data_IF_464940479524
#
_entry.id   IF_464940479524
#
_cell.length_a   1.000
_cell.length_b   1.000
_cell.length_c   1.000
_cell.angle_alpha   90.00
_cell.angle_beta   90.00
_cell.angle_gamma   90.00
#
_symmetry.space_group_name_H-M   'P 1'
#
loop_
_entity.id
_entity.type
_entity.pdbx_description
1 polymer ?
#
# COMPACT_ATOMS: atom_id res chain seq x y z
N UNK A 1 -14.89 30.21 -19.44
CA UNK A 1 -15.16 30.53 -17.93
C UNK A 1 -14.53 30.59 -16.40
N UNK A 2 -14.25 30.84 -15.85
CA UNK A 2 -13.10 30.09 -14.56
C UNK A 2 -14.65 30.07 -13.43
N UNK A 3 -14.51 29.39 -12.84
CA UNK A 3 -15.16 28.54 -11.48
C UNK A 3 -14.59 29.44 -10.54
N UNK A 4 -15.88 29.88 -9.61
CA UNK A 4 -15.94 30.79 -8.10
C UNK A 4 -14.37 29.92 -7.22
N UNK A 5 -14.39 30.86 -6.85
CA UNK A 5 -13.20 30.48 -5.77
C UNK A 5 -13.68 29.40 -5.10
N UNK A 6 -14.80 29.33 -4.37
CA UNK A 6 -15.34 28.40 -3.06
C UNK A 6 -15.76 26.86 -4.22
N UNK A 7 -16.03 27.29 -4.75
CA UNK A 7 -16.14 25.95 -5.98
C UNK A 7 -15.19 25.18 -6.45
N UNK A 8 -14.02 25.66 -6.62
CA UNK A 8 -12.85 25.41 -6.87
C UNK A 8 -12.24 24.42 -5.80
N UNK A 9 -12.28 25.41 -4.48
CA UNK A 9 -11.55 24.44 -3.47
C UNK A 9 -12.88 23.24 -2.76
N UNK A 10 -13.88 23.54 -2.96
CA UNK A 10 -14.79 22.08 -3.28
C UNK A 10 -14.56 20.66 -4.02
N UNK A 11 -14.39 21.48 -5.62
CA UNK A 11 -13.71 20.58 -6.52
C UNK A 11 -12.02 19.59 -6.08
N UNK A 12 -10.59 21.03 -5.37
CA UNK A 12 -9.87 20.41 -5.39
C UNK A 12 -10.09 19.19 -3.94
N UNK A 13 -11.21 19.25 -3.37
CA UNK A 13 -11.20 18.58 -2.33
C UNK A 13 -11.91 17.36 -2.51
N UNK A 14 -13.00 17.47 -3.79
CA UNK A 14 -13.27 16.02 -4.46
C UNK A 14 -12.30 14.90 -5.46
N UNK A 15 -11.96 16.16 -5.96
CA UNK A 15 -10.26 15.76 -6.81
C UNK A 15 -8.81 16.26 -6.35
N UNK A 16 -8.45 14.89 -5.27
CA UNK A 16 -7.69 15.25 -4.46
C UNK A 16 -6.46 14.76 -6.10
N UNK A 17 -5.43 15.33 -5.79
CA UNK A 17 -4.49 15.27 -6.68
C UNK A 17 -3.89 13.83 -7.43
N UNK A 18 -3.98 13.58 -8.58
CA UNK A 18 -4.16 12.43 -9.06
C UNK A 18 -3.10 11.61 -8.79
N UNK A 19 -2.44 10.88 -8.56
CA UNK A 19 -1.55 9.75 -7.61
C UNK A 19 -1.42 8.82 -8.98
N UNK A 20 -0.53 9.15 -10.03
CA UNK A 20 0.24 7.90 -10.59
C UNK A 20 1.14 7.17 -10.04
N UNK A 21 1.06 6.21 -9.91
CA UNK A 21 1.25 4.58 -9.34
C UNK A 21 1.66 3.66 -10.27
N UNK A 22 2.80 3.27 -9.92
CA UNK A 22 3.29 2.29 -11.08
C UNK A 22 3.36 0.66 -9.73
N UNK A 23 2.59 -0.48 -9.74
CA UNK A 23 2.96 -1.17 -8.89
C UNK A 23 3.13 -2.28 -9.71
N UNK A 24 4.41 -3.20 -8.81
CA UNK A 24 4.98 -4.54 -9.39
C UNK A 24 4.05 -5.64 -8.94
N UNK A 25 4.23 -6.27 -9.24
CA UNK A 25 3.56 -7.85 -8.80
C UNK A 25 4.01 -7.86 -7.00
N UNK A 26 4.83 -7.80 -6.91
CA UNK A 26 4.71 -8.22 -5.02
C UNK A 26 3.82 -6.84 -4.51
N UNK A 27 4.00 -5.55 -5.26
CA UNK A 27 3.27 -4.50 -4.27
C UNK A 27 2.19 -4.67 -4.33
N UNK A 28 1.40 -5.37 -5.66
CA UNK A 28 0.14 -5.64 -6.06
C UNK A 28 -0.68 -6.85 -5.11
N UNK A 29 0.77 -7.87 -5.29
CA UNK A 29 -0.13 -8.74 -3.98
C UNK A 29 -0.09 -8.67 -2.21
N UNK A 30 1.14 -7.24 -2.04
CA UNK A 30 0.73 -7.08 -0.80
C UNK A 30 -0.12 -6.43 -0.64
N UNK A 31 -0.76 -5.32 -0.92
CA UNK A 31 -2.14 -4.19 -1.20
C UNK A 31 -3.29 -5.33 -1.14
N UNK A 32 -3.21 -6.50 -1.87
CA UNK A 32 -4.03 -7.13 -2.62
C UNK A 32 -4.73 -8.09 -1.23
N UNK A 33 -3.62 -8.57 -0.46
CA UNK A 33 -4.05 -8.88 0.88
C UNK A 33 -4.03 -7.86 1.74
N UNK A 34 -3.58 -6.58 1.83
CA UNK A 34 -4.22 -5.38 2.86
C UNK A 34 -5.63 -4.99 2.55
N UNK A 35 -5.78 -4.85 1.08
CA UNK A 35 -7.48 -4.86 1.15
C UNK A 35 -8.04 -5.67 2.03
N UNK A 36 -8.02 -6.72 1.93
CA UNK A 36 -8.71 -7.85 2.17
C UNK A 36 -9.33 -7.96 3.97
N UNK A 37 -7.41 -8.23 4.24
CA UNK A 37 -7.78 -8.20 5.86
C UNK A 37 -7.82 -6.78 6.76
N UNK A 38 -7.49 -5.44 5.88
CA UNK A 38 -7.21 -4.49 6.55
C UNK A 38 -5.86 -3.92 7.29
N UNK A 39 -5.33 -5.01 8.23
CA UNK A 39 -4.33 -5.20 8.57
C UNK A 39 -3.45 -6.54 8.65
N UNK A 40 -1.91 -6.37 8.22
CA UNK A 40 -1.22 -7.87 8.31
C UNK A 40 -0.13 -7.62 9.02
N UNK A 41 1.22 -8.58 9.52
CA UNK A 41 2.40 -8.74 10.23
C UNK A 41 3.06 -8.83 9.06
N UNK A 42 4.14 -7.96 9.17
CA UNK A 42 5.17 -7.66 7.61
C UNK A 42 5.70 -10.00 7.44
N UNK A 43 5.60 -10.40 8.93
CA UNK A 43 6.08 -11.75 8.26
C UNK A 43 4.46 -12.67 7.11
N UNK A 44 3.53 -12.31 7.81
CA UNK A 44 1.73 -12.74 6.76
C UNK A 44 2.68 -12.22 5.60
N UNK A 45 2.42 -10.78 5.50
CA UNK A 45 2.82 -10.79 4.10
C UNK A 45 3.71 -11.03 2.93
N UNK A 46 5.00 -11.31 3.47
CA UNK A 46 5.98 -12.22 2.76
C UNK A 46 5.53 -13.45 2.87
N UNK A 47 5.25 -14.38 3.85
CA UNK A 47 4.05 -15.20 3.24
C UNK A 47 3.44 -15.59 2.41
N UNK A 48 2.44 -14.81 2.26
CA UNK A 48 1.51 -14.28 0.74
C UNK A 48 2.56 -14.28 0.20
N UNK A 49 3.10 -12.95 -0.33
CA UNK A 49 4.20 -12.84 -1.49
C UNK A 49 4.70 -13.87 -2.10
N UNK A 50 5.77 -14.48 -1.48
CA UNK A 50 6.30 -16.10 -1.14
C UNK A 50 5.69 -17.38 -2.06
N UNK A 51 4.32 -17.62 -1.07
CA UNK A 51 3.31 -18.23 -1.71
C UNK A 51 2.75 -18.29 -3.36
N UNK A 52 2.67 -17.22 -3.60
CA UNK A 52 2.27 -16.92 -5.05
C UNK A 52 3.00 -16.41 -6.14
N UNK A 53 4.33 -15.78 -5.24
CA UNK A 53 5.21 -15.42 -6.18
C UNK A 53 6.82 -15.98 -5.81
N UNK A 54 7.13 -17.43 -5.64
CA UNK A 54 8.35 -18.05 -5.65
C UNK A 54 9.38 -17.52 -5.97
N UNK A 55 10.18 -16.68 -6.87
CA UNK A 55 10.90 -15.48 -7.47
C UNK A 55 11.20 -14.55 -6.63
N UNK A 56 9.70 -13.82 -6.19
CA UNK A 56 10.63 -13.11 -5.17
C UNK A 56 11.57 -13.61 -3.45
N UNK A 57 12.14 -12.71 -3.37
CA UNK A 57 13.06 -12.65 -2.64
C UNK A 57 12.72 -11.80 -1.44
N UNK A 58 12.89 -11.71 0.26
CA UNK A 58 12.66 -11.29 1.36
C UNK A 58 13.20 -9.64 1.32
N UNK A 59 14.03 -9.28 0.07
CA UNK A 59 14.38 -8.03 0.47
C UNK A 59 13.86 -7.21 -0.64
N UNK A 60 13.43 -7.86 -1.39
CA UNK A 60 12.29 -7.34 -2.43
C UNK A 60 10.45 -6.67 -1.62
N UNK A 61 10.53 -7.83 -1.01
CA UNK A 61 9.10 -7.72 -0.21
C UNK A 61 9.68 -6.46 0.95
N UNK A 62 10.36 -6.72 1.63
CA UNK A 62 10.90 -5.35 2.40
C UNK A 62 10.85 -4.04 1.53
N UNK A 63 11.64 -3.81 0.36
CA UNK A 63 11.83 -2.78 -0.32
C UNK A 63 10.31 -2.16 -0.65
N UNK A 64 9.60 -3.06 -1.34
CA UNK A 64 7.96 -2.99 -1.67
C UNK A 64 7.02 -2.46 -0.25
N UNK A 65 7.79 -2.74 0.86
CA UNK A 65 6.51 -2.46 1.97
C UNK A 65 7.45 -0.74 1.76
N UNK A 66 8.55 -0.57 2.38
CA UNK A 66 9.07 1.11 1.91
C UNK A 66 8.38 2.18 1.47
N UNK A 67 8.44 1.45 0.11
CA UNK A 67 7.69 1.95 -1.01
C UNK A 67 6.54 2.75 -1.12
N UNK A 68 5.79 1.48 -0.97
CA UNK A 68 3.95 1.33 -0.50
C UNK A 68 3.89 2.42 0.84
N UNK A 69 5.06 2.40 1.79
CA UNK A 69 4.76 3.28 3.16
C UNK A 69 5.29 4.82 2.33
N UNK A 70 6.06 4.47 1.69
CA UNK A 70 6.39 5.98 1.61
C UNK A 70 5.13 6.80 0.49
N UNK A 71 4.40 6.03 -0.39
CA UNK A 71 3.74 6.46 -1.21
C UNK A 71 2.01 6.70 -0.27
N UNK A 72 2.46 6.46 0.76
CA UNK A 72 0.84 6.67 1.99
C UNK A 72 -0.29 5.89 1.26
N UNK A 73 0.40 4.52 1.13
CA UNK A 73 -0.79 3.59 0.27
C UNK A 73 -0.89 2.30 1.47
N UNK A 74 0.32 2.07 2.45
CA UNK A 74 0.33 1.99 3.70
C UNK A 74 0.62 2.62 5.26
N UNK A 75 0.24 2.54 5.94
CA UNK A 75 1.17 2.88 7.43
C UNK A 75 1.63 1.64 8.80
N UNK A 76 2.26 1.98 9.04
CA UNK A 76 2.88 1.28 10.22
C UNK A 76 1.97 1.23 11.29
N UNK A 77 1.67 0.38 12.28
CA UNK A 77 1.18 0.39 12.95
C UNK A 77 2.01 0.36 14.37
N UNK A 78 1.90 1.23 15.20
CA UNK A 78 3.17 1.00 16.26
C UNK A 78 2.40 -0.13 17.12
N UNK A 79 2.88 -1.05 17.41
CA UNK A 79 2.40 -1.92 18.58
C UNK A 79 2.38 -0.96 19.86
N UNK A 80 1.19 -1.35 20.22
CA UNK A 80 1.15 -0.60 21.66
C UNK A 80 1.83 -0.52 22.92
N UNK A 81 2.72 0.16 23.48
CA UNK A 81 3.11 0.52 24.93
C UNK A 81 4.45 -0.68 24.77
N UNK A 82 5.43 0.06 24.99
CA UNK A 82 6.46 -0.74 25.60
C UNK A 82 7.45 -1.66 24.63
N UNK A 83 8.72 -0.78 24.18
CA UNK A 83 9.80 -1.81 24.20
C UNK A 83 10.68 -0.97 23.42
N UNK A 84 12.07 -0.04 24.27
CA UNK A 84 12.51 0.94 22.99
C UNK A 84 13.59 -0.44 22.52
N UNK A 85 13.62 -1.28 21.72
CA UNK A 85 14.17 -1.59 21.03
C UNK A 85 13.79 -1.74 19.42
N UNK A 86 15.35 -1.97 18.97
CA UNK A 86 15.23 -2.18 17.29
C UNK A 86 14.15 -3.43 16.91
N UNK A 87 12.83 -2.94 16.59
CA UNK A 87 11.88 -4.44 16.77
C UNK A 87 12.28 -5.33 15.61
N UNK A 88 13.02 -6.33 16.05
CA UNK A 88 12.99 -7.68 14.89
C UNK A 88 11.87 -6.92 13.81
N UNK A 89 12.53 -7.58 12.77
CA UNK A 89 11.89 -7.57 11.46
C UNK A 89 10.41 -8.17 11.14
N UNK A 90 10.18 -9.24 12.17
CA UNK A 90 9.10 -9.72 11.50
C UNK A 90 7.90 -9.36 12.85
N UNK A 91 8.17 -8.60 13.54
CA UNK A 91 7.12 -7.72 14.65
C UNK A 91 6.05 -7.02 14.08
N UNK A 92 6.94 -6.04 12.89
CA UNK A 92 6.15 -4.52 12.42
C UNK A 92 4.22 -5.13 11.99
N UNK A 93 3.44 -4.31 12.00
CA UNK A 93 2.60 -4.55 11.69
C UNK A 93 1.79 -3.47 10.68
N UNK A 94 1.64 -3.81 9.58
CA UNK A 94 1.12 -2.93 8.89
C UNK A 94 -0.12 -2.24 8.71
N UNK A 95 -1.16 -1.91 8.22
CA UNK A 95 -2.47 -1.24 7.84
C UNK A 95 -2.40 -0.30 6.57
N UNK A 96 -3.28 -0.58 6.19
CA UNK A 96 -3.74 0.03 4.99
C UNK A 96 -4.54 1.44 5.02
N UNK A 97 -4.10 2.32 4.07
CA UNK A 97 -4.56 3.78 4.36
C UNK A 97 -5.94 3.77 3.27
N UNK A 98 -6.32 5.10 3.92
CA UNK A 98 -7.39 5.38 2.64
C UNK A 98 -7.19 5.44 1.25
N UNK A 99 -5.97 5.80 1.07
CA UNK A 99 -5.82 6.03 -0.42
C UNK A 99 -5.15 4.45 -0.75
N UNK A 100 -4.38 3.80 -0.22
CA UNK A 100 -3.87 2.19 -0.33
C UNK A 100 -5.69 1.36 -0.72
N UNK A 101 -6.40 2.04 -0.15
CA UNK A 101 -8.15 1.30 -0.13
C UNK A 101 -8.64 1.79 -1.63
N UNK A 102 -8.26 3.06 -2.63
CA UNK A 102 -8.93 3.10 -3.36
C UNK A 102 -8.64 2.70 -4.57
N UNK A 103 -6.91 2.12 -4.70
CA UNK A 103 -6.58 0.86 -5.36
C UNK A 103 -7.39 -0.32 -5.80
N UNK A 104 -8.35 -0.76 -5.06
CA UNK A 104 -9.09 -2.00 -5.27
C UNK A 104 -9.53 -2.02 -6.53
N UNK A 105 -9.74 -0.76 -7.12
CA UNK A 105 -10.38 -1.00 -8.41
C UNK A 105 -9.58 -1.55 -9.52
N UNK A 106 -8.30 -1.28 -9.00
CA UNK A 106 -7.79 -1.18 -10.11
C UNK A 106 -6.17 -2.26 -9.91
N UNK A 107 -6.27 -2.76 -8.33
CA UNK A 107 -5.37 -4.32 -8.56
C UNK A 107 -6.22 -5.40 -9.08
N UNK A 108 -5.89 -5.92 -10.24
CA UNK A 108 -6.34 -6.93 -11.04
C UNK A 108 -6.25 -8.33 -9.48
N UNK A 109 -7.34 -9.05 -10.08
CA UNK A 109 -7.59 -10.67 -9.00
C UNK A 109 -6.31 -11.65 -9.74
N UNK A 110 -5.31 -11.22 -10.48
CA UNK A 110 -4.36 -12.17 -10.90
C UNK A 110 -3.08 -10.96 -10.86
N UNK A 111 -2.46 -11.18 -10.08
CA UNK A 111 -1.34 -9.72 -10.22
C UNK A 111 -0.62 -10.15 -11.96
N UNK A 112 0.26 -9.28 -12.27
CA UNK A 112 0.62 -8.59 -13.86
C UNK A 112 1.47 -8.12 -13.68
N UNK A 113 2.69 -7.79 -14.37
CA UNK A 113 4.15 -7.25 -14.38
C UNK A 113 4.12 -6.03 -14.06
N UNK A 114 3.32 -5.04 -14.38
CA UNK A 114 3.18 -3.49 -14.22
C UNK A 114 1.70 -3.03 -14.19
N UNK A 115 1.56 -2.08 -13.64
CA UNK A 115 0.08 -1.55 -13.54
C UNK A 115 0.56 -0.14 -13.39
N UNK A 116 0.63 1.16 -14.20
CA UNK A 116 0.40 2.37 -14.21
C UNK A 116 -1.31 2.71 -14.03
N UNK A 117 -1.11 3.07 -12.64
CA UNK A 117 -2.87 3.57 -11.99
C UNK A 117 -2.51 4.84 -11.42
N UNK A 118 -4.00 5.81 -12.46
CA UNK A 118 -4.13 7.19 -11.53
C UNK A 118 -5.42 6.90 -10.46
N UNK A 119 -4.76 7.74 -9.40
CA UNK A 119 -5.73 7.21 -7.97
C UNK A 119 -5.77 8.33 -7.42
#
# INVERSE_FOLDING_TARGET
MPLPTPLRRLWKRLHPDRIEVDLDVVEQLVLGHLIRSNSALAQDLREHVLAFRRTANEMQVRLSLVRLESLHLIERVPDGAEAPEPTAPGRRRYRITRDGKRLKVVIPAQPRSSIQTHV
#
